data_IF_908248010839
#
_entry.id   IF_908248010839
#
_cell.length_a   1.000
_cell.length_b   1.000
_cell.length_c   1.000
_cell.angle_alpha   90.00
_cell.angle_beta   90.00
_cell.angle_gamma   90.00
#
_symmetry.space_group_name_H-M   'P 1'
#
loop_
_entity.id
_entity.type
_entity.pdbx_description
1 polymer ?
#
# COMPACT_ATOMS: atom_id res chain seq x y z
N UNK A 1 13.75 -9.82 -22.44
CA UNK A 1 12.97 -10.01 -21.39
C UNK A 1 12.25 -11.28 -21.30
N UNK A 2 12.87 -12.21 -20.81
CA UNK A 2 11.63 -13.53 -20.46
C UNK A 2 10.79 -13.26 -19.55
N UNK A 3 9.37 -13.84 -19.48
CA UNK A 3 8.17 -14.17 -18.17
C UNK A 3 9.03 -14.05 -16.87
N UNK A 4 9.90 -14.99 -16.74
CA UNK A 4 10.14 -15.73 -15.43
C UNK A 4 10.92 -14.65 -15.07
N UNK A 5 11.93 -13.36 -15.67
CA UNK A 5 12.72 -13.16 -15.38
C UNK A 5 11.94 -11.52 -15.03
N UNK A 6 11.10 -11.34 -15.84
CA UNK A 6 9.96 -10.09 -15.61
C UNK A 6 9.39 -9.93 -14.41
N UNK A 7 9.02 -10.83 -14.19
CA UNK A 7 7.85 -11.87 -12.89
C UNK A 7 8.93 -11.54 -11.69
N UNK A 8 10.58 -11.77 -12.15
CA UNK A 8 11.11 -12.40 -10.78
C UNK A 8 11.68 -10.62 -10.24
N UNK A 9 11.69 -9.80 -11.81
CA UNK A 9 12.30 -8.29 -11.16
C UNK A 9 11.14 -7.64 -10.34
N UNK A 10 9.79 -8.03 -10.34
CA UNK A 10 8.28 -6.80 -10.22
C UNK A 10 8.29 -7.57 -8.69
N UNK A 11 8.36 -8.99 -8.49
CA UNK A 11 8.74 -9.19 -7.03
C UNK A 11 9.59 -9.00 -6.20
N UNK A 12 10.76 -8.65 -6.30
CA UNK A 12 12.59 -8.64 -5.74
C UNK A 12 12.50 -7.21 -6.00
N UNK A 13 12.26 -6.37 -7.19
CA UNK A 13 12.47 -5.03 -6.73
C UNK A 13 11.08 -3.95 -6.62
N UNK A 14 10.38 -4.24 -7.78
CA UNK A 14 9.44 -3.08 -8.07
C UNK A 14 8.31 -2.83 -6.92
N UNK A 15 7.83 -4.27 -5.91
CA UNK A 15 7.08 -3.59 -4.74
C UNK A 15 7.48 -3.12 -3.67
N UNK A 16 8.80 -2.78 -3.75
CA UNK A 16 9.45 -1.52 -2.85
C UNK A 16 9.26 -0.08 -3.55
N UNK A 17 9.38 -0.18 -4.74
CA UNK A 17 9.29 1.15 -5.41
C UNK A 17 7.78 1.93 -4.90
N UNK A 18 7.03 0.57 -4.61
CA UNK A 18 5.35 0.84 -5.16
C UNK A 18 4.75 1.10 -3.43
N UNK A 19 5.38 0.43 -2.50
CA UNK A 19 5.91 0.52 -0.82
C UNK A 19 6.16 2.01 -0.83
N UNK A 20 7.13 2.88 -1.28
CA UNK A 20 7.78 4.02 -0.84
C UNK A 20 7.29 5.36 -1.63
N UNK A 21 5.70 4.55 -2.60
CA UNK A 21 5.22 5.92 -3.59
C UNK A 21 4.51 6.59 -1.97
N UNK A 22 3.83 6.11 -1.11
CA UNK A 22 3.78 6.70 0.09
C UNK A 22 4.40 7.79 1.32
N UNK A 23 5.80 7.67 0.95
CA UNK A 23 6.38 8.77 1.13
C UNK A 23 7.12 9.64 0.51
N UNK A 24 6.87 9.66 -0.48
CA UNK A 24 7.08 10.91 -1.77
C UNK A 24 6.53 11.95 -1.50
N UNK A 25 7.03 13.06 -0.83
CA UNK A 25 6.72 14.72 -0.91
C UNK A 25 7.13 15.54 -1.63
N UNK A 26 7.12 16.44 -1.75
CA UNK A 26 8.05 17.88 -2.65
C UNK A 26 7.84 18.98 -2.03
N UNK A 27 7.38 19.43 -0.86
CA UNK A 27 7.93 20.42 0.16
C UNK A 27 8.40 21.02 -0.75
N UNK A 28 7.56 22.36 -0.83
CA UNK A 28 8.67 23.65 -1.36
C UNK A 28 8.32 23.89 -2.75
N UNK A 29 8.21 22.88 -3.56
CA UNK A 29 8.73 22.86 -4.86
C UNK A 29 7.75 22.90 -5.89
N UNK A 30 6.46 22.49 -5.33
CA UNK A 30 4.66 22.61 -6.41
C UNK A 30 3.45 22.64 -5.16
N UNK A 31 3.00 23.14 -5.63
CA UNK A 31 1.62 23.66 -5.50
C UNK A 31 1.06 22.75 -4.25
N UNK A 32 0.62 21.70 -4.38
CA UNK A 32 0.40 19.94 -4.06
C UNK A 32 1.29 19.24 -3.58
N UNK A 33 2.04 19.48 -2.69
CA UNK A 33 4.03 19.01 -2.23
C UNK A 33 3.34 17.54 -1.96
N UNK A 34 1.91 16.58 -1.66
CA UNK A 34 1.82 15.74 -1.01
C UNK A 34 1.35 14.82 -1.83
N UNK A 35 -0.07 15.17 -2.46
CA UNK A 35 -0.24 14.18 -3.41
C UNK A 35 -0.21 13.65 -4.94
N UNK A 36 0.25 15.47 -5.71
CA UNK A 36 0.66 15.15 -7.14
C UNK A 36 1.56 14.61 -6.80
N UNK A 37 3.09 14.45 -6.54
CA UNK A 37 3.91 13.84 -6.65
C UNK A 37 4.02 12.21 -6.41
N UNK A 38 3.26 11.70 -5.39
CA UNK A 38 2.73 10.08 -5.57
C UNK A 38 1.96 10.11 -6.11
N UNK A 39 0.66 10.63 -7.18
CA UNK A 39 0.15 10.24 -8.33
C UNK A 39 0.95 10.12 -9.44
N UNK A 40 1.86 10.97 -9.46
CA UNK A 40 2.67 10.89 -10.59
C UNK A 40 3.57 9.46 -10.31
N UNK A 41 4.48 9.46 -9.55
CA UNK A 41 5.53 8.25 -9.09
C UNK A 41 4.65 7.07 -9.27
N UNK A 42 3.54 6.82 -8.58
CA UNK A 42 2.91 6.14 -8.89
C UNK A 42 2.42 5.29 -10.52
N UNK A 43 2.25 6.76 -11.38
CA UNK A 43 1.67 6.17 -12.37
C UNK A 43 3.04 5.93 -13.40
N UNK A 44 4.21 6.38 -13.07
CA UNK A 44 5.35 6.04 -13.86
C UNK A 44 5.87 4.49 -13.36
N UNK A 45 5.41 4.51 -12.03
CA UNK A 45 6.28 3.00 -11.47
C UNK A 45 5.46 2.13 -12.32
N UNK A 46 3.69 2.06 -11.88
CA UNK A 46 3.22 1.08 -12.27
C UNK A 46 2.93 0.72 -13.70
N UNK A 47 3.13 1.87 -14.56
CA UNK A 47 3.12 1.71 -16.37
C UNK A 47 4.73 1.07 -16.53
N UNK A 48 5.60 1.56 -15.94
CA UNK A 48 6.99 0.95 -15.85
C UNK A 48 6.89 -0.88 -15.67
N UNK A 49 6.13 -0.97 -14.57
CA UNK A 49 6.02 -2.50 -14.50
C UNK A 49 5.10 -3.00 -15.67
N UNK A 50 4.34 -2.61 -15.79
CA UNK A 50 3.22 -3.33 -16.69
C UNK A 50 3.77 -3.53 -17.68
N UNK A 51 4.44 -2.36 -18.35
CA UNK A 51 5.42 -2.69 -19.96
C UNK A 51 6.52 -3.73 -19.71
N UNK A 52 6.98 -4.68 -18.88
CA UNK A 52 7.51 -5.62 -18.55
C UNK A 52 6.40 -7.38 -18.78
N UNK A 53 5.35 -6.89 -18.65
CA UNK A 53 4.24 -7.72 -18.43
C UNK A 53 3.83 -7.62 -19.87
N UNK A 54 3.10 -6.75 -20.62
CA UNK A 54 2.89 -6.57 -21.92
C UNK A 54 3.03 -7.47 -22.83
N UNK A 55 4.14 -7.62 -23.42
CA UNK A 55 4.65 -8.88 -23.99
C UNK A 55 4.51 -10.22 -23.89
N UNK A 56 4.13 -10.84 -22.65
CA UNK A 56 3.75 -12.05 -22.00
C UNK A 56 2.08 -12.19 -21.72
N UNK A 57 1.31 -10.67 -22.26
CA UNK A 57 -0.02 -11.25 -21.66
C UNK A 57 -1.14 -12.61 -22.56
N UNK A 58 -0.47 -12.91 -23.58
CA UNK A 58 -0.88 -13.95 -24.15
C UNK A 58 -0.94 -15.62 -23.49
N UNK A 59 0.02 -15.36 -22.76
CA UNK A 59 0.50 -16.54 -21.71
C UNK A 59 -0.71 -16.50 -20.51
N UNK A 60 -1.08 -15.07 -19.79
CA UNK A 60 -2.14 -15.02 -18.59
C UNK A 60 -3.29 -15.09 -19.52
N UNK A 61 -3.75 -14.50 -20.42
CA UNK A 61 -5.26 -14.88 -21.35
C UNK A 61 -5.22 -16.27 -21.70
N UNK A 62 -4.38 -17.28 -21.70
CA UNK A 62 -4.65 -18.33 -21.62
C UNK A 62 -5.07 -19.09 -20.33
N UNK A 63 -4.50 -18.90 -19.21
CA UNK A 63 -4.60 -19.28 -17.90
C UNK A 63 -6.04 -18.85 -17.00
N UNK A 64 -5.95 -18.79 -15.85
CA UNK A 64 -6.65 -18.55 -14.55
C UNK A 64 -6.95 -17.27 -14.42
N UNK A 65 -5.93 -16.10 -14.99
CA UNK A 65 -5.81 -14.68 -15.34
C UNK A 65 -7.25 -14.20 -16.58
N UNK A 66 -7.32 -15.23 -17.20
CA UNK A 66 -8.19 -14.44 -18.45
C UNK A 66 -9.32 -13.36 -17.98
N UNK A 67 -10.45 -14.20 -16.87
CA UNK A 67 -11.10 -13.49 -16.48
C UNK A 67 -11.27 -11.85 -15.48
N UNK A 68 -9.89 -11.75 -15.02
CA UNK A 68 -9.37 -10.55 -14.72
C UNK A 68 -8.86 -9.64 -15.75
N UNK A 69 -8.32 -9.98 -16.83
CA UNK A 69 -7.65 -9.04 -17.72
C UNK A 69 -9.36 -8.94 -18.24
N UNK A 70 -10.30 -9.36 -18.51
CA UNK A 70 -11.50 -8.55 -19.14
C UNK A 70 -11.85 -8.26 -18.96
N UNK A 71 -12.57 -8.02 -17.29
CA UNK A 71 -12.94 -6.78 -16.41
C UNK A 71 -12.14 -5.74 -16.51
N UNK A 72 -10.86 -6.39 -15.80
CA UNK A 72 -9.53 -5.03 -16.22
C UNK A 72 -9.86 -3.97 -17.38
N UNK A 73 -9.67 -4.79 -18.42
CA UNK A 73 -10.00 -3.93 -19.83
C UNK A 73 -10.96 -2.92 -20.14
N UNK A 74 -11.93 -3.71 -19.42
CA UNK A 74 -13.81 -3.42 -19.82
C UNK A 74 -13.62 -2.46 -18.62
N UNK A 75 -13.14 -2.23 -17.35
CA UNK A 75 -12.90 -1.34 -16.54
C UNK A 75 -11.90 0.34 -16.89
N UNK A 76 -10.87 -0.33 -18.06
CA UNK A 76 -10.24 0.74 -18.42
C UNK A 76 -11.05 1.40 -19.80
N UNK A 77 -11.43 0.57 -20.73
CA UNK A 77 -12.37 1.14 -21.59
C UNK A 77 -13.72 1.90 -20.92
N UNK A 78 -13.99 1.89 -19.87
CA UNK A 78 -14.98 2.42 -19.13
C UNK A 78 -14.26 3.63 -19.14
N UNK A 79 -13.07 3.89 -18.18
CA UNK A 79 -12.38 5.29 -18.12
C UNK A 79 -12.29 6.33 -19.09
N UNK A 80 -11.92 5.22 -20.40
CA UNK A 80 -11.28 6.22 -21.51
C UNK A 80 -12.61 7.03 -22.24
N UNK A 81 -13.88 6.25 -21.91
CA UNK A 81 -15.63 6.40 -22.98
C UNK A 81 -15.57 7.66 -21.20
N UNK A 82 -15.50 7.92 -20.44
CA UNK A 82 -15.80 8.79 -19.38
C UNK A 82 -14.79 10.00 -20.09
N UNK A 83 -13.80 9.80 -20.52
CA UNK A 83 -12.79 10.88 -20.73
C UNK A 83 -13.37 11.25 -21.77
N UNK A 84 -13.84 10.67 -22.90
CA UNK A 84 -13.92 11.54 -24.30
C UNK A 84 -15.40 12.11 -23.77
N UNK A 85 -16.40 11.52 -23.36
CA UNK A 85 -17.86 11.64 -22.86
C UNK A 85 -18.86 12.59 -22.20
N UNK A 86 -17.98 13.08 -20.84
CA UNK A 86 -17.78 13.59 -19.88
C UNK A 86 -17.62 15.00 -20.08
N UNK A 87 -19.02 15.82 -19.98
CA UNK A 87 -18.42 17.52 -20.10
C UNK A 87 -17.90 18.13 -18.82
N UNK A 88 -16.97 18.20 -18.53
CA UNK A 88 -15.58 18.27 -17.85
C UNK A 88 -14.20 18.63 -18.54
N UNK A 89 -13.88 19.34 -17.21
CA UNK A 89 -12.50 20.30 -17.85
C UNK A 89 -11.30 18.96 -18.21
N UNK A 90 -10.40 18.87 -19.23
CA UNK A 90 -9.81 17.68 -19.52
C UNK A 90 -8.61 17.62 -18.28
N UNK A 91 -8.18 18.63 -18.51
CA UNK A 91 -7.30 19.00 -17.47
C UNK A 91 -8.02 18.17 -16.08
N UNK A 92 -8.89 18.62 -15.37
CA UNK A 92 -9.55 17.73 -14.09
C UNK A 92 -9.39 16.17 -14.01
N UNK A 93 -9.93 15.75 -15.50
CA UNK A 93 -10.36 14.29 -16.04
C UNK A 93 -9.24 13.71 -16.08
N UNK A 94 -7.82 13.92 -16.26
CA UNK A 94 -6.63 13.79 -16.46
C UNK A 94 -5.73 13.91 -14.92
N UNK A 95 -5.83 14.63 -14.39
CA UNK A 95 -5.15 14.66 -12.91
C UNK A 95 -6.08 14.56 -11.85
N UNK A 96 -7.62 14.79 -11.66
CA UNK A 96 -8.63 14.79 -10.94
C UNK A 96 -8.71 16.44 -10.29
N UNK A 97 -8.90 16.32 -9.05
CA UNK A 97 -9.71 17.27 -8.38
C UNK A 97 -7.88 17.94 -7.34
N UNK A 98 -7.55 19.12 -7.48
CA UNK A 98 -6.29 19.88 -7.12
C UNK A 98 -6.61 19.51 -5.57
N UNK A 99 -5.51 19.15 -5.03
CA UNK A 99 -5.05 18.29 -3.61
C UNK A 99 -5.33 17.02 -3.43
N UNK A 100 -6.45 16.42 -4.45
CA UNK A 100 -6.76 15.08 -3.93
C UNK A 100 -6.33 14.25 -5.57
N UNK A 101 -6.05 14.69 -6.35
CA UNK A 101 -5.11 14.31 -7.84
C UNK A 101 -5.77 12.84 -8.03
N UNK A 102 -7.28 12.87 -8.15
CA UNK A 102 -7.75 11.42 -8.13
C UNK A 102 -8.80 11.21 -9.51
N UNK A 103 -8.07 11.75 -10.51
CA UNK A 103 -8.27 11.79 -12.20
C UNK A 103 -7.38 10.44 -12.46
N UNK A 104 -7.69 10.30 -14.37
CA UNK A 104 -7.38 8.99 -15.06
C UNK A 104 -6.36 8.46 -14.80
N UNK A 105 -5.26 9.69 -14.38
CA UNK A 105 -3.74 8.77 -14.01
C UNK A 105 -3.49 8.24 -12.95
N UNK A 106 -4.26 8.38 -11.40
CA UNK A 106 -4.48 7.55 -10.20
C UNK A 106 -5.30 6.33 -10.41
N UNK A 107 -6.31 6.71 -11.23
CA UNK A 107 -7.13 5.15 -11.71
C UNK A 107 -6.13 3.99 -12.59
N UNK A 108 -5.22 4.72 -13.49
CA UNK A 108 -4.68 3.62 -14.05
C UNK A 108 -3.49 3.24 -13.73
N UNK A 109 -2.94 3.95 -12.48
CA UNK A 109 -1.84 3.82 -12.05
C UNK A 109 -2.21 2.71 -10.74
N UNK A 110 -3.36 2.67 -9.79
CA UNK A 110 -3.82 1.29 -9.28
C UNK A 110 -4.04 0.19 -9.80
N UNK A 111 -4.94 0.33 -10.98
CA UNK A 111 -5.17 -0.73 -11.86
C UNK A 111 -3.59 -1.84 -12.33
N UNK A 112 -3.22 -0.82 -12.59
CA UNK A 112 -1.45 -1.21 -13.15
C UNK A 112 -1.19 -1.77 -11.74
N UNK A 113 -0.61 -1.46 -10.55
CA UNK A 113 -0.27 -1.89 -9.42
C UNK A 113 -1.13 -3.10 -9.14
N UNK A 114 -2.81 -3.29 -9.12
CA UNK A 114 -3.63 -4.43 -9.08
C UNK A 114 -2.87 -5.52 -10.21
N UNK A 115 -3.26 -5.37 -11.10
CA UNK A 115 -2.76 -6.11 -11.99
C UNK A 115 -1.36 -6.85 -12.14
N UNK A 116 -0.38 -6.21 -11.62
CA UNK A 116 0.85 -6.34 -11.35
C UNK A 116 1.22 -7.20 -10.04
N UNK A 117 0.38 -7.28 -8.76
CA UNK A 117 -0.11 -7.97 -7.73
C UNK A 117 -0.22 -9.12 -7.85
N UNK A 118 -1.73 -8.88 -8.87
CA UNK A 118 -2.57 -10.50 -8.87
C UNK A 118 -1.71 -11.17 -10.05
N UNK A 119 -1.05 -11.02 -11.32
CA UNK A 119 -1.10 -11.67 -12.55
C UNK A 119 0.91 -12.32 -11.49
N UNK A 120 1.53 -11.77 -10.68
CA UNK A 120 3.08 -12.36 -10.55
C UNK A 120 2.95 -12.73 -8.84
N UNK A 121 1.72 -12.90 -8.18
CA UNK A 121 1.30 -13.15 -7.01
C UNK A 121 2.20 -14.13 -6.56
N UNK A 122 3.31 -14.66 -5.36
CA UNK A 122 3.39 -15.82 -4.65
C UNK A 122 3.72 -15.66 -3.12
N UNK A 123 4.12 -16.08 -2.54
CA UNK A 123 4.37 -16.00 -0.96
C UNK A 123 5.23 -14.91 -1.22
N UNK A 124 6.53 -14.87 -1.40
CA UNK A 124 7.48 -13.98 -1.89
C UNK A 124 7.05 -12.88 -1.85
N UNK A 125 6.15 -13.06 -3.14
CA UNK A 125 5.65 -11.10 -3.33
C UNK A 125 5.06 -10.61 -2.23
N UNK A 126 4.38 -11.49 -1.21
CA UNK A 126 3.84 -11.16 -0.19
C UNK A 126 4.84 -10.59 1.21
N UNK A 127 5.67 -11.61 1.42
CA UNK A 127 6.55 -11.50 2.28
C UNK A 127 7.24 -10.17 2.10
N UNK A 128 7.47 -9.51 0.53
CA UNK A 128 8.34 -8.36 0.49
C UNK A 128 7.22 -7.33 0.46
N UNK A 129 5.96 -7.20 0.39
CA UNK A 129 5.32 -6.20 0.81
C UNK A 129 5.03 -5.69 1.93
N UNK A 130 5.08 -6.83 2.71
CA UNK A 130 4.93 -6.84 3.95
C UNK A 130 5.68 -6.17 4.99
N UNK A 131 7.01 -6.53 4.33
CA UNK A 131 8.38 -6.02 4.77
C UNK A 131 8.25 -4.16 4.48
N UNK A 132 7.91 -4.33 2.75
CA UNK A 132 8.11 -3.04 2.47
C UNK A 132 6.93 -1.93 3.39
N UNK A 133 5.67 -2.35 3.47
CA UNK A 133 4.77 -1.61 4.42
C UNK A 133 5.44 -1.52 5.76
N UNK A 134 5.69 -2.40 6.36
CA UNK A 134 6.74 -2.07 7.75
C UNK A 134 7.94 -0.82 7.79
N UNK A 135 8.57 -1.65 6.87
CA UNK A 135 9.80 -0.44 6.91
C UNK A 135 8.95 1.54 6.29
N UNK A 136 8.18 1.26 5.50
CA UNK A 136 7.48 2.76 5.16
C UNK A 136 6.82 3.04 6.63
N UNK A 137 6.29 2.51 7.11
CA UNK A 137 5.37 2.83 8.81
C UNK A 137 6.35 3.36 9.99
N UNK A 138 7.73 2.43 9.81
CA UNK A 138 8.67 3.04 10.71
C UNK A 138 9.17 4.20 10.36
N UNK A 139 9.55 4.72 8.50
CA UNK A 139 9.79 6.00 8.45
C UNK A 139 8.53 6.90 8.78
N UNK A 140 7.08 6.38 8.06
CA UNK A 140 6.23 7.38 8.77
C UNK A 140 6.29 7.59 10.03
N UNK A 141 6.32 6.73 10.63
CA UNK A 141 5.62 7.22 11.95
C UNK A 141 6.68 7.43 12.67
N UNK A 142 8.17 7.58 12.73
CA UNK A 142 9.32 8.54 13.03
C UNK A 142 9.00 9.99 12.58
N UNK A 143 8.78 10.09 11.49
CA UNK A 143 8.54 11.71 11.06
C UNK A 143 7.22 12.11 11.56
N UNK A 144 6.10 11.05 11.79
CA UNK A 144 5.20 11.68 12.75
C UNK A 144 5.16 12.25 13.67
N UNK A 145 6.02 11.43 14.23
CA UNK A 145 6.51 11.65 16.27
C UNK A 145 7.60 12.82 16.00
N UNK A 146 8.50 13.33 15.11
CA UNK A 146 9.06 14.67 14.82
C UNK A 146 7.94 15.85 14.87
N UNK A 147 6.83 15.27 14.14
CA UNK A 147 6.18 16.88 13.95
C UNK A 147 5.42 16.63 15.09
N UNK A 148 4.81 16.10 15.70
CA UNK A 148 4.21 15.75 16.84
C UNK A 148 4.86 16.67 17.71
N UNK A 149 6.28 16.72 18.08
CA UNK A 149 7.18 17.57 18.59
C UNK A 149 7.52 18.89 18.08
N UNK A 150 6.83 19.19 17.50
CA UNK A 150 7.13 20.54 16.45
C UNK A 150 8.02 20.88 15.81
N UNK A 151 8.50 19.35 15.45
CA UNK A 151 10.10 19.48 14.49
C UNK A 151 9.58 19.27 13.07
N UNK A 152 9.44 19.72 12.29
CA UNK A 152 8.97 19.34 10.71
C UNK A 152 9.60 19.85 9.78
N UNK A 153 10.49 19.08 9.38
CA UNK A 153 11.65 19.32 8.38
C UNK A 153 11.33 19.99 7.02
N UNK A 154 9.77 19.28 6.29
CA UNK A 154 9.09 19.81 5.11
C UNK A 154 8.38 20.89 5.42
N UNK A 155 8.25 21.24 6.98
CA UNK A 155 7.18 22.37 7.05
C UNK A 155 5.55 22.05 6.54
N UNK A 156 5.28 20.90 6.81
CA UNK A 156 3.65 20.56 6.78
C UNK A 156 3.02 21.05 7.93
N UNK A 157 1.69 21.89 8.19
CA UNK A 157 1.06 22.56 8.90
C UNK A 157 -0.43 21.85 8.93
N UNK A 158 -0.35 21.18 10.30
CA UNK A 158 -1.68 21.10 10.00
C UNK A 158 -2.43 21.79 11.53
N UNK A 159 -4.11 21.51 11.08
CA UNK A 159 -4.64 22.80 12.57
C UNK A 159 -5.56 21.59 13.22
N UNK A 160 -5.21 20.70 12.64
CA UNK A 160 -6.58 19.26 13.37
C UNK A 160 -5.57 18.31 14.18
N UNK A 161 -4.38 18.34 13.65
CA UNK A 161 -3.31 16.96 14.46
C UNK A 161 -2.14 17.03 14.46
N UNK A 162 -1.48 16.86 15.53
CA UNK A 162 -0.09 17.11 15.51
C UNK A 162 0.65 16.20 14.81
N UNK A 163 0.38 15.42 14.17
CA UNK A 163 0.82 14.57 13.11
C UNK A 163 -0.20 14.17 12.12
N UNK A 164 0.70 14.48 10.82
CA UNK A 164 -0.10 13.79 9.64
C UNK A 164 0.97 12.97 8.05
N UNK A 165 2.04 13.17 9.26
CA UNK A 165 2.82 11.98 8.36
C UNK A 165 3.17 12.46 6.80
N UNK A 166 3.34 11.96 6.30
CA UNK A 166 3.77 11.28 4.53
C UNK A 166 2.13 11.76 3.90
N UNK A 167 1.51 11.55 4.90
CA UNK A 167 -0.28 11.34 4.00
C UNK A 167 -0.74 12.77 4.38
N UNK A 168 -0.12 13.46 4.14
CA UNK A 168 -1.01 14.93 4.66
C UNK A 168 -2.50 15.49 5.27
N UNK A 169 -3.25 14.34 6.43
CA UNK A 169 -4.11 13.88 6.92
C UNK A 169 -3.87 13.21 8.02
N UNK A 170 -4.37 13.41 8.99
CA UNK A 170 -4.61 12.73 10.24
C UNK A 170 -5.12 11.62 10.02
N UNK A 171 -6.61 11.55 9.69
CA UNK A 171 -7.15 9.71 9.19
C UNK A 171 -6.51 9.50 8.02
N UNK A 172 -5.56 9.43 7.06
CA UNK A 172 -4.89 8.58 6.36
C UNK A 172 -4.15 8.18 6.96
N UNK A 173 -3.15 8.88 7.82
CA UNK A 173 -1.94 8.82 8.46
C UNK A 173 -2.49 7.74 9.25
N UNK A 174 -3.28 7.76 10.19
CA UNK A 174 -4.25 6.88 11.08
C UNK A 174 -4.27 5.49 10.34
N UNK A 175 -5.13 5.37 9.47
CA UNK A 175 -5.66 4.10 8.61
C UNK A 175 -4.27 3.59 8.16
N UNK A 176 -3.20 4.14 7.51
CA UNK A 176 -2.21 3.44 7.14
C UNK A 176 -1.46 2.94 8.60
N UNK A 177 -1.53 3.58 9.86
CA UNK A 177 -0.27 2.89 10.72
C UNK A 177 -1.34 1.81 10.97
N UNK A 178 -3.11 1.78 11.35
CA UNK A 178 -3.85 1.06 11.67
C UNK A 178 -3.44 -0.24 11.11
N UNK A 179 -3.35 -0.42 9.73
CA UNK A 179 -2.83 -1.57 8.46
C UNK A 179 -1.54 -1.86 9.06
N UNK A 180 -0.11 -1.03 8.73
CA UNK A 180 0.92 -1.32 9.87
C UNK A 180 1.23 -2.50 10.47
N UNK A 181 0.29 -1.91 12.07
CA UNK A 181 0.14 -2.92 13.07
C UNK A 181 -0.40 -4.02 12.56
N UNK A 182 -1.19 -4.26 12.23
CA UNK A 182 -1.49 -5.40 11.82
C UNK A 182 -0.46 -6.54 11.17
N UNK A 183 -0.36 -5.72 10.17
CA UNK A 183 1.27 -6.52 9.21
C UNK A 183 2.33 -6.92 10.36
N UNK A 184 2.64 -5.92 11.27
CA UNK A 184 4.00 -5.74 12.25
C UNK A 184 3.60 -6.74 13.04
N UNK A 185 2.70 -7.39 13.64
CA UNK A 185 2.01 -7.97 14.76
C UNK A 185 2.11 -9.51 14.21
N UNK A 186 1.23 -9.52 12.50
CA UNK A 186 1.05 -11.04 12.50
C UNK A 186 2.48 -11.23 12.01
N UNK A 187 3.40 -10.60 11.28
CA UNK A 187 4.46 -11.33 11.30
C UNK A 187 5.35 -11.35 12.07
N UNK A 188 5.18 -10.72 13.68
CA UNK A 188 5.95 -10.85 14.65
C UNK A 188 5.61 -12.02 15.13
N UNK A 189 4.24 -12.40 15.21
CA UNK A 189 3.87 -13.65 15.36
C UNK A 189 4.27 -15.06 14.19
N UNK A 190 4.42 -15.13 12.60
CA UNK A 190 4.99 -16.14 12.70
C UNK A 190 6.46 -16.31 12.25
N UNK A 191 6.92 -15.41 12.60
CA UNK A 191 8.75 -15.27 12.29
C UNK A 191 9.31 -15.84 13.67
N UNK A 192 9.93 -17.07 13.15
CA UNK A 192 10.55 -18.25 14.37
C UNK A 192 11.45 -17.20 15.17
N UNK A 193 11.32 -17.79 16.89
CA UNK A 193 12.08 -16.79 17.17
C UNK A 193 13.48 -16.28 17.11
N UNK A 194 14.38 -17.12 16.90
CA UNK A 194 16.04 -16.67 16.44
C UNK A 194 16.08 -15.65 15.60
N UNK A 195 14.89 -15.13 14.70
CA UNK A 195 15.07 -14.32 13.94
C UNK A 195 15.00 -12.52 14.23
N UNK A 196 16.25 -11.99 14.20
CA UNK A 196 16.29 -10.91 14.48
C UNK A 196 15.57 -10.06 13.61
N UNK A 197 15.10 -10.11 12.91
CA UNK A 197 13.52 -9.64 12.28
C UNK A 197 12.02 -9.49 13.18
N UNK A 198 12.07 -10.50 13.84
CA UNK A 198 11.08 -10.90 14.76
C UNK A 198 11.00 -9.07 15.66
N UNK A 199 12.32 -8.73 16.00
CA UNK A 199 12.46 -7.55 16.95
C UNK A 199 12.15 -6.29 16.08
N UNK A 200 12.20 -6.32 14.79
CA UNK A 200 11.88 -4.91 13.88
C UNK A 200 10.51 -4.49 13.68
N UNK A 201 9.36 -6.50 13.81
CA UNK A 201 8.09 -6.35 14.32
C UNK A 201 7.60 -5.70 15.24
N UNK A 202 7.66 -6.16 16.32
CA UNK A 202 7.75 -6.06 17.52
C UNK A 202 8.22 -4.41 17.77
N UNK A 203 8.88 -3.74 17.71
CA UNK A 203 9.68 -2.60 17.89
C UNK A 203 8.56 -1.56 16.50
N UNK A 204 7.90 -1.98 15.50
CA UNK A 204 7.47 -1.34 14.46
C UNK A 204 5.92 -1.32 14.96
N UNK A 205 5.49 -2.55 15.80
CA UNK A 205 3.84 -2.89 16.22
C UNK A 205 3.81 -1.64 17.29
N UNK A 206 4.99 -1.54 18.32
CA UNK A 206 5.12 -0.14 19.22
C UNK A 206 4.58 0.82 19.14
N UNK A 207 5.49 1.13 17.93
CA UNK A 207 5.53 2.80 17.07
C UNK A 207 4.11 2.97 16.20
N UNK A 208 4.04 1.99 15.72
CA UNK A 208 2.68 2.37 15.16
C UNK A 208 1.78 2.49 16.10
N UNK A 209 0.98 1.87 16.87
CA UNK A 209 0.48 2.20 18.67
C UNK A 209 0.49 3.93 18.87
N UNK A 210 2.34 4.22 18.83
CA UNK A 210 2.25 5.62 18.98
C UNK A 210 1.61 6.17 18.21
N UNK A 211 1.75 5.92 16.91
CA UNK A 211 1.51 7.09 15.67
C UNK A 211 0.25 7.28 15.98
N UNK A 212 -0.97 6.18 16.08
CA UNK A 212 -2.52 6.24 16.16
C UNK A 212 -2.75 7.26 17.35
N UNK A 213 -1.94 7.04 18.38
CA UNK A 213 -2.07 8.07 19.20
C UNK A 213 -1.90 9.56 18.78
N UNK A 214 -0.09 9.66 18.32
CA UNK A 214 -0.59 11.08 18.29
C UNK A 214 -1.25 11.35 16.92
N UNK A 215 -1.67 10.33 16.27
CA UNK A 215 -2.68 11.07 14.74
C UNK A 215 -3.76 11.77 15.47
N UNK A 216 -4.87 11.28 16.55
CA UNK A 216 -6.20 11.83 16.95
C UNK A 216 -6.81 11.23 16.26
N UNK A 217 -6.73 10.21 15.03
CA UNK A 217 -7.85 9.79 14.26
C UNK A 217 -8.59 8.60 14.70
N UNK A 218 -10.13 8.57 14.62
CA UNK A 218 -10.81 7.23 15.23
C UNK A 218 -10.48 6.27 14.17
N UNK A 219 -10.41 6.48 12.71
CA UNK A 219 -10.16 5.65 11.61
C UNK A 219 -9.18 4.26 11.84
N UNK A 220 -8.01 4.69 12.54
CA UNK A 220 -6.49 3.81 12.20
C UNK A 220 -6.92 3.11 13.80
N UNK A 221 -7.42 3.38 14.64
CA UNK A 221 -7.77 2.58 15.52
C UNK A 221 -8.84 1.86 15.48
N UNK A 222 -10.44 1.94 14.45
CA UNK A 222 -11.16 0.91 14.02
C UNK A 222 -10.23 0.00 13.09
N UNK A 223 -9.33 -0.10 12.49
CA UNK A 223 -9.43 -0.57 11.39
C UNK A 223 -8.01 -1.09 12.60
N UNK A 224 -7.00 -1.46 13.29
CA UNK A 224 -6.26 -2.01 14.33
C UNK A 224 -7.25 -2.67 14.74
N UNK A 225 -8.41 -2.50 15.37
CA UNK A 225 -9.53 -2.69 16.43
C UNK A 225 -9.90 -4.53 15.73
N UNK A 226 -10.26 -3.89 14.43
CA UNK A 226 -10.97 -5.33 13.61
C UNK A 226 -9.96 -5.87 12.71
N UNK A 227 -8.88 -5.82 12.40
CA UNK A 227 -7.72 -6.33 11.85
C UNK A 227 -6.85 -7.65 13.05
N UNK A 228 -6.68 -7.23 14.22
CA UNK A 228 -6.65 -7.56 15.20
C UNK A 228 -7.45 -8.96 15.51
N UNK A 229 -9.03 -8.61 15.92
CA UNK A 229 -9.40 -9.46 16.40
C UNK A 229 -9.91 -10.43 14.69
N UNK A 230 -9.56 -10.16 13.35
CA UNK A 230 -9.64 -11.13 12.14
C UNK A 230 -8.35 -11.65 12.88
N UNK A 231 -7.28 -11.42 13.18
CA UNK A 231 -5.94 -12.39 12.68
C UNK A 231 -6.05 -13.00 14.26
N UNK A 232 -6.53 -12.87 15.47
CA UNK A 232 -6.70 -13.47 16.68
C UNK A 232 -7.94 -14.84 16.29
N UNK A 233 -8.77 -14.39 15.15
CA UNK A 233 -9.87 -15.57 15.42
C UNK A 233 -9.11 -16.53 14.57
N UNK A 234 -8.52 -15.92 13.55
CA UNK A 234 -7.40 -16.98 12.41
C UNK A 234 -6.33 -18.19 13.00
N UNK A 235 -5.86 -17.27 13.57
CA UNK A 235 -4.95 -17.99 14.91
C UNK A 235 -5.86 -19.32 15.58
N UNK A 236 -6.99 -18.93 16.28
CA UNK A 236 -7.60 -19.66 16.96
C UNK A 236 -8.39 -20.96 15.97
N UNK A 237 -8.33 -20.65 15.08
CA UNK A 237 -8.97 -21.44 13.85
C UNK A 237 -7.74 -22.64 13.28
N UNK A 238 -7.13 -22.28 13.34
CA UNK A 238 -5.70 -22.92 12.88
C UNK A 238 -5.24 -23.90 14.36
N UNK A 239 -5.17 -22.98 15.53
CA UNK A 239 -4.91 -23.98 17.08
C UNK A 239 -5.99 -25.55 16.94
N UNK A 240 -7.48 -24.89 16.59
CA UNK A 240 -8.33 -25.78 17.17
C UNK A 240 -8.33 -26.74 16.08
N UNK A 241 -7.72 -26.61 14.84
CA UNK A 241 -7.62 -27.94 14.06
C UNK A 241 -6.39 -28.52 14.11
N UNK A 242 -5.73 -28.43 14.58
CA UNK A 242 -4.61 -28.77 15.02
C UNK A 242 -4.52 -29.89 16.31
N UNK A 243 -5.48 -29.73 17.25
CA UNK A 243 -5.35 -30.02 18.24
C UNK A 243 -6.96 -31.13 17.75
N UNK A 244 -7.75 -31.12 17.24
CA UNK A 244 -8.32 -31.54 16.46
C UNK A 244 -7.86 -33.13 15.60
N UNK A 245 -6.92 -32.50 14.60
CA UNK A 245 -5.89 -34.21 14.37
C UNK A 245 -5.05 -34.49 15.16
N UNK A 246 -4.57 -34.08 16.51
CA UNK A 246 -3.93 -34.64 17.46
C UNK A 246 -4.85 -36.02 18.50
N UNK A 247 -6.14 -35.23 18.35
CA UNK A 247 -6.99 -36.56 19.42
C UNK A 247 -7.39 -37.52 18.43
N UNK A 248 -7.67 -37.56 16.77
CA UNK A 248 -7.93 -38.90 15.80
C UNK A 248 -6.71 -39.84 15.42
N UNK A 249 -5.53 -38.55 16.06
CA UNK A 249 -4.31 -39.97 15.23
C UNK A 249 -3.78 -40.53 16.42
#
# INVERSE_FOLDING_TARGET
MNRGMAETFIRKYFIYGIAAVSMIVAPRLILDPINAPKMLFLFILSTAGISLILPHLGFYFKGKAKVLLIFTGVYILDLLLILLLADADFGQQIFGTFGRNNGLLAYLGLIFVFLLGALTSNESLIKRFLLGLVFVSIVSGVYGILQSMKIDPAGFVSLYSPAIGFLGNPDFFSAFHGLALIASLAMAIVIKEKNNLRYVYIVSSLLNIYALKIAGAKQGVLVAVIGIAFVIVILAYQRSKVLGYSLTS
#
